data_IF_839303150737
#
_entry.id   IF_839303150737
#
_cell.length_a   1.000
_cell.length_b   1.000
_cell.length_c   1.000
_cell.angle_alpha   90.00
_cell.angle_beta   90.00
_cell.angle_gamma   90.00
#
_symmetry.space_group_name_H-M   'P 1'
#
loop_
_entity.id
_entity.type
_entity.pdbx_description
1 polymer ?
#
# COMPACT_ATOMS: atom_id res chain seq x y z
N UNK A 1 -32.38 1.14 7.36
CA UNK A 1 -31.48 0.25 8.10
C UNK A 1 -30.18 0.20 7.34
N UNK A 2 -29.10 0.59 7.99
CA UNK A 2 -27.72 0.52 7.52
C UNK A 2 -26.86 0.69 8.78
N UNK A 3 -25.57 0.33 8.74
CA UNK A 3 -24.69 0.44 9.90
C UNK A 3 -23.37 1.16 9.56
N UNK A 4 -23.22 1.67 8.34
CA UNK A 4 -22.02 2.31 7.80
C UNK A 4 -20.74 1.63 8.30
N UNK A 5 -20.65 0.31 8.18
CA UNK A 5 -19.51 -0.45 8.69
C UNK A 5 -18.39 -0.50 7.63
N UNK A 6 -17.13 -0.72 8.06
CA UNK A 6 -16.02 -0.75 7.13
C UNK A 6 -16.02 -2.01 6.28
N UNK A 7 -15.21 -1.96 5.24
CA UNK A 7 -15.01 -3.09 4.36
C UNK A 7 -13.98 -3.99 5.04
N UNK A 8 -14.43 -4.82 5.98
CA UNK A 8 -13.71 -5.66 6.95
C UNK A 8 -12.33 -5.12 7.36
N UNK A 9 -12.19 -3.80 7.43
CA UNK A 9 -10.93 -3.09 7.35
C UNK A 9 -10.30 -3.13 8.72
N UNK A 10 -9.03 -3.52 8.77
CA UNK A 10 -8.32 -3.80 10.01
C UNK A 10 -6.96 -3.12 9.94
N UNK A 11 -6.56 -2.36 10.96
CA UNK A 11 -5.22 -1.82 11.00
C UNK A 11 -4.18 -2.94 11.02
N UNK A 12 -2.93 -2.56 10.77
CA UNK A 12 -1.77 -3.36 11.08
C UNK A 12 -0.66 -2.36 11.48
N UNK A 13 0.59 -2.79 11.42
CA UNK A 13 1.82 -2.06 11.72
C UNK A 13 2.93 -2.67 10.86
N UNK A 14 4.06 -1.96 10.69
CA UNK A 14 5.18 -2.41 9.87
C UNK A 14 5.88 -3.58 10.55
N UNK A 15 6.56 -4.38 9.73
CA UNK A 15 7.28 -5.57 10.14
C UNK A 15 8.59 -5.20 10.83
N UNK A 16 9.01 -6.00 11.82
CA UNK A 16 10.24 -5.78 12.56
C UNK A 16 11.42 -6.12 11.64
N UNK A 17 12.50 -5.36 11.72
CA UNK A 17 13.72 -5.41 10.91
C UNK A 17 13.52 -5.44 9.39
N UNK A 18 12.30 -5.32 8.89
CA UNK A 18 12.01 -5.33 7.47
C UNK A 18 12.60 -4.08 6.82
N UNK A 19 12.83 -4.19 5.52
CA UNK A 19 13.63 -3.29 4.72
C UNK A 19 13.17 -3.46 3.28
N UNK A 20 13.35 -2.42 2.50
CA UNK A 20 13.01 -2.42 1.10
C UNK A 20 13.90 -3.41 0.34
N UNK A 21 13.51 -3.76 -0.88
CA UNK A 21 14.17 -4.76 -1.71
C UNK A 21 14.28 -4.18 -3.13
N UNK A 22 14.21 -5.00 -4.18
CA UNK A 22 14.07 -4.59 -5.57
C UNK A 22 12.70 -5.01 -6.14
N UNK A 23 11.70 -5.32 -5.32
CA UNK A 23 10.33 -5.38 -5.84
C UNK A 23 9.97 -4.02 -6.46
N UNK A 24 9.10 -4.06 -7.46
CA UNK A 24 8.38 -2.93 -8.03
C UNK A 24 6.90 -3.24 -7.85
N UNK A 25 6.10 -2.20 -7.69
CA UNK A 25 4.65 -2.30 -7.71
C UNK A 25 4.14 -1.72 -9.03
N UNK A 26 2.95 -2.14 -9.44
CA UNK A 26 2.33 -1.79 -10.71
C UNK A 26 0.83 -1.57 -10.44
N UNK A 27 0.08 -1.00 -11.39
CA UNK A 27 -1.35 -0.79 -11.32
C UNK A 27 -1.78 -0.31 -12.71
N UNK A 28 -3.07 -0.37 -13.02
CA UNK A 28 -3.64 0.15 -14.26
C UNK A 28 -3.33 1.65 -14.38
N UNK A 29 -3.61 2.43 -13.32
CA UNK A 29 -3.19 3.82 -13.29
C UNK A 29 -1.68 3.87 -13.10
N UNK A 30 -0.94 4.29 -14.12
CA UNK A 30 0.52 4.30 -14.10
C UNK A 30 1.01 5.21 -12.96
N UNK A 31 0.49 6.46 -12.89
CA UNK A 31 0.85 7.45 -11.88
C UNK A 31 0.80 6.85 -10.49
N UNK A 32 -0.27 6.13 -10.14
CA UNK A 32 -0.44 5.61 -8.80
C UNK A 32 0.80 4.82 -8.37
N UNK A 33 1.17 3.81 -9.15
CA UNK A 33 2.30 2.97 -8.83
C UNK A 33 3.63 3.70 -9.05
N UNK A 34 3.69 4.69 -9.94
CA UNK A 34 4.89 5.47 -10.22
C UNK A 34 5.24 6.36 -9.02
N UNK A 35 4.22 6.92 -8.38
CA UNK A 35 4.34 7.81 -7.24
C UNK A 35 4.71 7.03 -5.98
N UNK A 36 4.13 5.83 -5.84
CA UNK A 36 4.51 4.88 -4.80
C UNK A 36 5.95 4.41 -5.00
N UNK A 37 6.34 4.00 -6.21
CA UNK A 37 7.71 3.57 -6.51
C UNK A 37 8.72 4.71 -6.30
N UNK A 38 8.28 5.96 -6.40
CA UNK A 38 9.09 7.14 -6.13
C UNK A 38 9.38 7.23 -4.63
N UNK A 39 8.34 7.12 -3.79
CA UNK A 39 8.46 7.32 -2.35
C UNK A 39 9.53 6.42 -1.75
N UNK A 40 9.57 5.16 -2.18
CA UNK A 40 10.47 4.16 -1.64
C UNK A 40 11.74 3.97 -2.49
N UNK A 41 12.03 4.83 -3.48
CA UNK A 41 13.34 4.84 -4.14
C UNK A 41 13.62 3.60 -4.99
N UNK A 42 12.57 2.99 -5.55
CA UNK A 42 12.69 1.81 -6.42
C UNK A 42 13.76 2.05 -7.50
N UNK A 43 14.71 1.11 -7.63
CA UNK A 43 15.79 1.17 -8.60
C UNK A 43 15.79 -0.18 -9.31
N UNK A 44 15.73 -0.18 -10.64
CA UNK A 44 15.84 -1.37 -11.48
C UNK A 44 17.25 -1.96 -11.37
N UNK A 45 17.41 -3.24 -11.71
CA UNK A 45 16.36 -4.08 -12.28
C UNK A 45 15.36 -4.53 -11.22
N UNK A 46 14.06 -4.50 -11.55
CA UNK A 46 13.07 -4.87 -10.57
C UNK A 46 12.96 -6.40 -10.47
N UNK A 47 13.24 -6.95 -9.29
CA UNK A 47 13.22 -8.37 -9.02
C UNK A 47 11.84 -8.99 -9.24
N UNK A 48 10.77 -8.27 -8.93
CA UNK A 48 9.40 -8.72 -9.16
C UNK A 48 8.50 -7.52 -9.42
N UNK A 49 7.29 -7.78 -9.89
CA UNK A 49 6.27 -6.81 -10.24
C UNK A 49 4.97 -7.27 -9.57
N UNK A 50 4.72 -6.75 -8.38
CA UNK A 50 3.39 -6.85 -7.76
C UNK A 50 2.47 -5.88 -8.49
N UNK A 51 1.17 -6.02 -8.28
CA UNK A 51 0.16 -5.15 -8.85
C UNK A 51 -0.78 -4.66 -7.77
N UNK A 52 -1.47 -3.56 -8.04
CA UNK A 52 -2.47 -2.98 -7.18
C UNK A 52 -3.74 -2.84 -8.03
N UNK A 53 -4.91 -2.95 -7.40
CA UNK A 53 -6.18 -2.67 -8.02
C UNK A 53 -7.04 -1.84 -7.06
N UNK A 54 -7.93 -0.99 -7.59
CA UNK A 54 -8.80 -0.11 -6.82
C UNK A 54 -10.11 -0.83 -6.53
N UNK A 55 -10.56 -0.87 -5.28
CA UNK A 55 -11.79 -1.58 -4.94
C UNK A 55 -12.97 -1.22 -5.85
N UNK A 56 -13.93 -2.14 -6.03
CA UNK A 56 -13.87 -3.55 -5.64
C UNK A 56 -13.02 -4.43 -6.57
N UNK A 57 -12.18 -3.88 -7.46
CA UNK A 57 -11.15 -4.70 -8.09
C UNK A 57 -10.13 -5.03 -7.00
N UNK A 58 -10.04 -6.30 -6.58
CA UNK A 58 -9.07 -6.76 -5.58
C UNK A 58 -8.29 -7.97 -6.08
N UNK A 59 -7.90 -7.96 -7.35
CA UNK A 59 -7.08 -9.00 -7.98
C UNK A 59 -5.61 -8.66 -7.92
N UNK A 60 -5.29 -7.39 -7.70
CA UNK A 60 -3.92 -6.97 -7.40
C UNK A 60 -3.41 -7.70 -6.16
N UNK A 61 -2.10 -7.98 -6.11
CA UNK A 61 -1.43 -8.60 -4.95
C UNK A 61 -1.70 -7.81 -3.68
N UNK A 62 -1.77 -6.50 -3.84
CA UNK A 62 -2.05 -5.48 -2.85
C UNK A 62 -3.28 -4.75 -3.41
N UNK A 63 -4.05 -4.10 -2.55
CA UNK A 63 -5.32 -3.51 -2.95
C UNK A 63 -5.33 -2.03 -2.50
N UNK A 64 -6.35 -1.26 -2.90
CA UNK A 64 -6.61 0.10 -2.46
C UNK A 64 -8.05 0.19 -1.95
N UNK A 65 -8.33 1.19 -1.11
CA UNK A 65 -9.60 1.53 -0.48
C UNK A 65 -9.74 3.05 -0.59
N UNK A 66 -10.98 3.55 -0.56
CA UNK A 66 -11.29 4.97 -0.61
C UNK A 66 -10.91 5.65 0.70
N UNK A 67 -10.27 6.82 0.60
CA UNK A 67 -9.74 7.61 1.71
C UNK A 67 -10.80 7.95 2.78
N UNK A 68 -12.09 7.91 2.44
CA UNK A 68 -13.19 8.06 3.39
C UNK A 68 -13.14 7.06 4.55
N UNK A 69 -12.43 5.94 4.43
CA UNK A 69 -12.24 5.00 5.53
C UNK A 69 -10.98 5.29 6.37
N UNK A 70 -10.17 6.31 6.05
CA UNK A 70 -8.94 6.63 6.79
C UNK A 70 -9.26 7.24 8.17
N UNK A 71 -9.62 6.40 9.14
CA UNK A 71 -9.60 6.75 10.54
C UNK A 71 -8.17 6.69 11.08
N UNK A 72 -7.90 7.44 12.16
CA UNK A 72 -6.66 7.36 12.91
C UNK A 72 -6.44 5.97 13.55
N UNK A 73 -7.42 5.07 13.56
CA UNK A 73 -7.18 3.65 13.84
C UNK A 73 -6.03 3.13 12.98
N UNK A 74 -6.06 3.47 11.69
CA UNK A 74 -5.20 2.97 10.66
C UNK A 74 -3.92 3.81 10.53
N UNK A 75 -3.52 4.56 11.57
CA UNK A 75 -2.39 5.49 11.53
C UNK A 75 -1.13 4.78 11.05
N UNK A 76 -0.84 3.59 11.56
CA UNK A 76 0.35 2.84 11.21
C UNK A 76 0.12 1.88 10.03
N UNK A 77 -0.93 2.12 9.24
CA UNK A 77 -1.28 1.36 8.06
C UNK A 77 -2.38 0.34 8.37
N UNK A 78 -2.93 -0.28 7.32
CA UNK A 78 -4.06 -1.19 7.43
C UNK A 78 -4.01 -2.24 6.33
N UNK A 79 -4.95 -3.17 6.41
CA UNK A 79 -5.15 -4.29 5.51
C UNK A 79 -6.63 -4.66 5.55
N UNK A 80 -7.08 -5.31 4.50
CA UNK A 80 -8.38 -5.93 4.38
C UNK A 80 -8.31 -7.25 5.15
N UNK A 81 -9.30 -8.12 4.91
CA UNK A 81 -9.45 -9.45 5.50
C UNK A 81 -8.11 -10.16 5.62
N UNK A 82 -7.44 -10.38 4.47
CA UNK A 82 -6.12 -10.99 4.45
C UNK A 82 -5.15 -10.33 3.47
N UNK A 83 -5.55 -9.28 2.77
CA UNK A 83 -4.69 -8.57 1.83
C UNK A 83 -4.39 -7.16 2.30
N UNK A 84 -3.23 -6.59 1.95
CA UNK A 84 -2.87 -5.23 2.34
C UNK A 84 -3.66 -4.23 1.49
N UNK A 85 -3.89 -3.03 2.04
CA UNK A 85 -4.70 -1.98 1.41
C UNK A 85 -3.94 -0.66 1.49
N UNK A 86 -4.31 0.29 0.64
CA UNK A 86 -3.82 1.66 0.67
C UNK A 86 -5.00 2.62 0.52
N UNK A 87 -4.76 3.91 0.72
CA UNK A 87 -5.72 4.95 0.40
C UNK A 87 -5.44 5.42 -1.02
N UNK A 88 -6.48 5.51 -1.85
CA UNK A 88 -6.41 6.21 -3.15
C UNK A 88 -7.55 7.21 -3.20
N UNK A 89 -7.36 8.23 -4.03
CA UNK A 89 -8.32 9.30 -4.30
C UNK A 89 -8.17 9.54 -5.79
N UNK A 90 -9.26 9.47 -6.57
CA UNK A 90 -9.26 9.76 -8.00
C UNK A 90 -8.18 8.99 -8.76
N UNK A 91 -7.89 7.75 -8.32
CA UNK A 91 -6.91 6.84 -8.90
C UNK A 91 -5.47 7.35 -8.76
N UNK A 92 -5.19 8.30 -7.86
CA UNK A 92 -3.89 8.91 -7.67
C UNK A 92 -3.53 8.90 -6.18
N UNK A 93 -2.29 9.27 -5.88
CA UNK A 93 -1.80 9.61 -4.55
C UNK A 93 -1.65 11.13 -4.56
N UNK A 94 -1.87 11.75 -3.40
CA UNK A 94 -1.69 13.18 -3.18
C UNK A 94 -0.92 13.32 -1.87
N UNK A 95 -0.43 14.52 -1.55
CA UNK A 95 0.39 14.74 -0.36
C UNK A 95 -0.32 14.26 0.92
N UNK A 96 -1.65 14.37 0.96
CA UNK A 96 -2.53 13.87 2.00
C UNK A 96 -2.35 12.36 2.23
N UNK A 97 -2.50 11.54 1.19
CA UNK A 97 -2.53 10.08 1.25
C UNK A 97 -1.13 9.47 1.11
N UNK A 98 -0.12 10.27 0.77
CA UNK A 98 1.27 9.89 0.60
C UNK A 98 1.86 9.46 1.94
N UNK A 99 1.77 10.34 2.94
CA UNK A 99 2.26 10.11 4.29
C UNK A 99 1.76 8.78 4.87
N UNK A 100 0.46 8.47 4.88
CA UNK A 100 0.01 7.16 5.34
C UNK A 100 0.48 6.04 4.41
N UNK A 101 0.56 6.26 3.09
CA UNK A 101 0.94 5.19 2.17
C UNK A 101 2.34 4.66 2.47
N UNK A 102 3.29 5.49 2.91
CA UNK A 102 4.66 5.01 3.16
C UNK A 102 4.68 3.83 4.15
N UNK A 103 3.75 3.81 5.09
CA UNK A 103 3.55 2.74 6.06
C UNK A 103 3.19 1.42 5.39
N UNK A 104 2.29 1.43 4.40
CA UNK A 104 1.98 0.23 3.63
C UNK A 104 3.25 -0.30 2.98
N UNK A 105 4.12 0.58 2.46
CA UNK A 105 5.34 0.15 1.80
C UNK A 105 6.25 -0.51 2.84
N UNK A 106 6.31 0.01 4.08
CA UNK A 106 7.06 -0.62 5.18
C UNK A 106 6.50 -1.97 5.62
N UNK A 107 5.27 -2.33 5.25
CA UNK A 107 4.74 -3.68 5.44
C UNK A 107 5.12 -4.59 4.27
N UNK A 108 5.21 -4.07 3.05
CA UNK A 108 5.58 -4.84 1.86
C UNK A 108 7.10 -5.06 1.79
N UNK A 109 7.88 -4.29 2.55
CA UNK A 109 9.26 -4.59 2.85
C UNK A 109 9.36 -5.97 3.51
N UNK A 110 10.51 -6.60 3.36
CA UNK A 110 10.79 -7.94 3.85
C UNK A 110 12.10 -7.95 4.64
N UNK A 111 12.37 -9.02 5.39
CA UNK A 111 13.34 -9.00 6.48
C UNK A 111 14.70 -9.47 5.97
N UNK A 112 15.54 -8.54 5.51
CA UNK A 112 16.78 -8.87 4.82
C UNK A 112 17.80 -7.76 5.06
N UNK A 113 18.80 -8.00 5.92
CA UNK A 113 19.84 -7.03 6.22
C UNK A 113 20.78 -6.88 5.03
N UNK A 114 21.37 -5.70 4.90
CA UNK A 114 22.24 -5.28 3.82
C UNK A 114 23.62 -4.97 4.41
N UNK A 115 24.07 -5.80 5.36
CA UNK A 115 25.37 -5.83 6.04
C UNK A 115 26.56 -6.05 5.09
N UNK A 116 26.37 -5.94 3.78
CA UNK A 116 27.40 -6.11 2.77
C UNK A 116 27.61 -4.72 2.17
#
# INVERSE_FOLDING_TARGET
MYTEQPIDLVPTQPLPNASFDNFKLTCSNTKFADDLNQMTGFTKPASRELSVTFFPDLNGDVVAIDYRHYSASFKKGAKLLHKPIVWHINQATTKTTFKPNTWCLRCLWSTKPVDT
#
